data_IF_144725581881
#
_entry.id   IF_144725581881
#
_cell.length_a   1.000
_cell.length_b   1.000
_cell.length_c   1.000
_cell.angle_alpha   90.00
_cell.angle_beta   90.00
_cell.angle_gamma   90.00
#
_symmetry.space_group_name_H-M   'P 1'
#
loop_
_entity.id
_entity.type
_entity.pdbx_description
1 polymer ?
#
# COMPACT_ATOMS: atom_id res chain seq x y z
N UNK A 1 41.42 -48.15 12.59
CA UNK A 1 39.84 -47.66 12.55
C UNK A 1 39.73 -46.58 13.24
N UNK A 2 39.32 -45.47 13.43
CA UNK A 2 39.09 -44.74 14.76
C UNK A 2 37.75 -44.62 14.87
N UNK A 3 37.12 -44.99 16.28
CA UNK A 3 35.78 -45.15 16.38
C UNK A 3 35.22 -43.71 17.01
N UNK A 4 34.61 -43.13 16.28
CA UNK A 4 33.83 -41.60 16.98
C UNK A 4 33.09 -42.09 18.62
N UNK A 5 32.69 -40.64 18.71
CA UNK A 5 32.43 -40.62 20.49
C UNK A 5 30.75 -41.18 20.36
N UNK A 6 30.49 -41.49 21.10
CA UNK A 6 29.15 -41.46 21.52
C UNK A 6 28.23 -40.12 21.82
N UNK A 7 27.35 -40.37 20.71
CA UNK A 7 26.36 -39.55 20.72
C UNK A 7 25.30 -39.34 22.44
N UNK A 8 25.44 -38.48 23.33
CA UNK A 8 25.31 -38.62 24.35
C UNK A 8 23.71 -37.85 23.71
N UNK A 9 22.76 -38.33 24.01
CA UNK A 9 21.15 -37.78 24.15
C UNK A 9 20.69 -36.82 24.69
N UNK A 10 21.21 -36.86 26.02
CA UNK A 10 21.33 -35.12 26.72
C UNK A 10 21.35 -34.00 25.98
N UNK A 11 22.61 -33.83 25.39
CA UNK A 11 23.33 -33.33 24.82
C UNK A 11 22.24 -32.48 22.99
N UNK A 12 22.11 -34.12 22.62
CA UNK A 12 21.09 -33.73 21.50
C UNK A 12 20.15 -32.67 21.91
N UNK A 13 19.46 -32.84 23.16
CA UNK A 13 18.33 -32.30 23.62
C UNK A 13 18.75 -30.98 24.27
N UNK A 14 19.78 -30.87 24.54
CA UNK A 14 20.40 -29.45 25.29
C UNK A 14 20.39 -28.37 24.15
N UNK A 15 20.94 -28.65 23.28
CA UNK A 15 21.18 -28.51 21.83
C UNK A 15 20.26 -27.87 21.41
N UNK A 16 19.01 -28.67 20.92
CA UNK A 16 17.95 -28.45 20.09
C UNK A 16 16.85 -27.45 21.41
N UNK A 17 16.95 -27.52 22.13
CA UNK A 17 16.04 -26.62 23.20
C UNK A 17 17.09 -25.09 23.26
N UNK A 18 18.00 -25.16 23.15
CA UNK A 18 18.68 -23.52 23.75
C UNK A 18 18.82 -22.62 22.05
N UNK A 19 18.83 -23.64 20.78
CA UNK A 19 18.13 -22.70 19.61
C UNK A 19 16.99 -22.61 19.30
N UNK A 20 16.11 -23.43 19.56
CA UNK A 20 14.57 -23.74 18.87
C UNK A 20 13.91 -22.46 19.64
N UNK A 21 13.99 -22.94 20.78
CA UNK A 21 12.94 -21.02 21.64
C UNK A 21 13.37 -20.11 21.22
N UNK A 22 14.29 -19.47 20.71
CA UNK A 22 14.91 -18.32 20.48
C UNK A 22 14.57 -17.53 18.67
N UNK A 23 14.60 -19.17 17.81
CA UNK A 23 14.51 -18.85 16.59
C UNK A 23 12.58 -19.11 16.79
N UNK A 24 12.14 -19.79 16.98
CA UNK A 24 10.33 -19.75 16.99
C UNK A 24 9.56 -18.11 17.43
N UNK A 25 10.70 -17.85 19.00
CA UNK A 25 10.39 -16.62 19.50
C UNK A 25 10.21 -15.10 18.43
N UNK A 26 11.97 -15.33 17.60
CA UNK A 26 11.83 -13.96 16.53
C UNK A 26 10.60 -14.38 15.68
N UNK A 27 10.72 -16.07 15.16
CA UNK A 27 9.68 -15.54 14.01
C UNK A 27 7.88 -15.68 14.02
N UNK A 28 7.73 -15.73 15.73
CA UNK A 28 6.43 -15.01 15.65
C UNK A 28 6.55 -13.73 15.77
N UNK A 29 7.13 -13.00 16.41
CA UNK A 29 7.61 -11.46 16.53
C UNK A 29 7.71 -10.86 15.28
N UNK A 30 8.29 -11.74 14.01
CA UNK A 30 8.17 -10.91 12.57
C UNK A 30 7.15 -11.82 12.18
N UNK A 31 5.96 -12.24 12.35
CA UNK A 31 4.63 -12.66 12.12
C UNK A 31 3.77 -11.97 12.32
N UNK A 32 3.97 -11.50 13.88
CA UNK A 32 3.10 -10.71 14.41
C UNK A 32 3.00 -9.25 14.13
N UNK A 33 4.47 -8.60 13.93
CA UNK A 33 4.52 -6.85 13.28
C UNK A 33 3.88 -6.97 11.76
N UNK A 34 4.49 -8.04 11.52
CA UNK A 34 4.14 -8.37 9.76
C UNK A 34 2.59 -8.00 10.11
N UNK A 35 1.81 -8.77 10.25
CA UNK A 35 0.28 -8.99 10.71
C UNK A 35 -0.20 -7.84 11.08
N UNK A 36 -0.08 -7.04 11.86
CA UNK A 36 -0.22 -5.80 12.54
C UNK A 36 0.06 -4.61 11.93
N UNK A 37 1.48 -4.47 11.31
CA UNK A 37 1.74 -3.34 10.09
C UNK A 37 0.79 -3.34 8.78
N UNK A 38 0.48 -5.15 8.17
CA UNK A 38 0.34 -5.31 7.34
C UNK A 38 -1.41 -5.84 7.20
N UNK A 39 -2.03 -5.30 7.98
CA UNK A 39 -3.81 -5.48 7.89
C UNK A 39 -4.16 -4.89 6.69
N UNK A 40 -4.75 -5.45 5.48
CA UNK A 40 -5.61 -5.16 4.75
C UNK A 40 -6.82 -5.14 4.87
N UNK A 41 -7.71 -4.29 4.64
CA UNK A 41 -8.77 -3.87 5.17
C UNK A 41 -9.38 -4.82 4.01
N UNK A 42 -10.08 -5.41 4.71
CA UNK A 42 -11.74 -6.69 3.62
C UNK A 42 -11.89 -6.45 2.25
N UNK A 43 -12.11 -4.81 2.15
CA UNK A 43 -12.91 -4.04 1.18
C UNK A 43 -11.82 -3.38 0.46
N UNK A 44 -10.35 -3.94 0.53
CA UNK A 44 -9.58 -3.82 0.12
C UNK A 44 -8.53 -2.21 0.29
N UNK A 45 -9.25 -1.49 0.39
CA UNK A 45 -8.68 0.26 1.55
C UNK A 45 -7.67 0.10 2.62
N UNK A 46 -6.53 1.31 2.44
CA UNK A 46 -5.70 0.90 3.41
C UNK A 46 -5.78 1.73 4.73
N UNK A 47 -5.57 0.64 5.43
CA UNK A 47 -5.45 1.45 7.29
C UNK A 47 -4.75 2.52 7.39
N UNK A 48 -4.07 2.77 6.77
CA UNK A 48 -3.27 3.93 6.74
C UNK A 48 -3.84 5.09 5.76
N UNK A 49 -4.60 6.03 6.67
CA UNK A 49 -5.08 7.25 5.87
C UNK A 49 -3.69 8.14 5.74
N UNK A 50 -3.60 9.11 4.67
CA UNK A 50 -2.46 9.79 4.15
C UNK A 50 -2.63 11.11 5.44
N UNK A 51 -1.79 11.47 6.06
CA UNK A 51 -1.01 12.14 6.93
C UNK A 51 -2.04 14.00 6.36
N UNK A 52 -2.47 14.05 5.31
CA UNK A 52 -2.53 14.94 4.63
C UNK A 52 -3.99 15.02 4.27
N UNK A 53 -4.84 14.20 4.26
CA UNK A 53 -6.39 14.28 4.37
C UNK A 53 -6.71 13.69 5.81
N UNK A 54 -5.75 14.00 6.83
CA UNK A 54 -6.13 12.96 8.00
C UNK A 54 -7.37 14.15 8.92
N UNK A 55 -7.54 15.63 8.58
CA UNK A 55 -8.08 16.52 8.84
C UNK A 55 -9.03 17.37 8.10
N UNK A 56 -8.93 16.76 6.65
CA UNK A 56 -9.81 16.97 5.45
C UNK A 56 -11.13 16.31 5.83
N UNK A 57 -11.85 17.65 5.87
CA UNK A 57 -13.78 17.37 6.07
C UNK A 57 -13.76 16.61 4.68
N UNK A 58 -14.61 15.56 4.29
CA UNK A 58 -15.09 14.98 3.49
C UNK A 58 -16.96 15.24 3.60
N UNK A 59 -17.60 16.29 2.99
CA UNK A 59 -18.61 16.48 3.06
C UNK A 59 -19.94 15.82 2.56
N UNK A 60 -20.45 14.81 3.17
CA UNK A 60 -21.34 13.30 2.80
C UNK A 60 -21.91 13.51 1.95
N UNK A 61 -22.80 15.55 1.74
CA UNK A 61 -23.73 15.64 0.95
C UNK A 61 -23.86 15.89 -0.68
N UNK A 62 -22.38 16.00 -0.71
CA UNK A 62 -21.65 16.06 -2.01
C UNK A 62 -21.49 15.48 -3.20
N UNK A 63 -21.34 14.20 -1.79
CA UNK A 63 -20.70 12.49 -2.69
C UNK A 63 -21.56 11.81 -3.72
N UNK A 64 -21.00 11.76 -4.83
CA UNK A 64 -21.94 11.20 -5.62
C UNK A 64 -22.03 9.84 -5.70
N UNK A 65 -20.79 9.53 -5.00
CA UNK A 65 -20.25 7.89 -5.31
C UNK A 65 -20.12 7.19 -3.51
N UNK A 66 -20.72 6.11 -3.61
CA UNK A 66 -20.57 5.26 -2.14
C UNK A 66 -18.77 4.90 -1.78
N UNK A 67 -18.64 4.20 -0.42
CA UNK A 67 -17.55 4.21 -0.12
C UNK A 67 -17.35 2.84 -1.27
N UNK A 68 -18.22 1.74 -1.20
CA UNK A 68 -17.43 1.09 -2.04
C UNK A 68 -16.83 1.08 -3.83
N UNK A 69 -17.76 2.33 -4.60
CA UNK A 69 -17.13 2.97 -5.33
C UNK A 69 -15.93 3.49 -5.17
N UNK A 70 -15.77 4.19 -3.97
CA UNK A 70 -14.00 5.18 -3.53
C UNK A 70 -13.36 3.77 -3.93
N UNK A 71 -13.43 2.51 -2.67
CA UNK A 71 -12.79 1.80 -2.52
C UNK A 71 -12.49 1.20 -4.55
N UNK A 72 -13.29 1.16 -5.44
CA UNK A 72 -13.18 0.32 -6.25
C UNK A 72 -12.02 0.94 -7.35
N UNK A 73 -12.24 2.49 -7.57
CA UNK A 73 -11.43 3.28 -8.20
C UNK A 73 -10.18 3.73 -7.57
N UNK A 74 -9.99 3.68 -6.31
CA UNK A 74 -8.91 3.78 -5.43
C UNK A 74 -8.18 1.93 -5.77
N UNK A 75 -8.66 0.94 -5.81
CA UNK A 75 -8.09 -0.22 -6.50
C UNK A 75 -7.54 -0.34 -8.13
N UNK A 76 -8.38 0.24 -9.17
CA UNK A 76 -7.87 0.66 -9.94
C UNK A 76 -7.35 1.24 -10.01
N UNK A 77 -7.05 2.51 -10.27
CA UNK A 77 -5.84 3.36 -9.57
C UNK A 77 -4.70 2.84 -9.49
N UNK A 78 -4.58 2.38 -8.77
CA UNK A 78 -3.39 1.19 -7.86
C UNK A 78 -2.93 -0.07 -8.75
N UNK A 79 -3.89 -0.62 -9.19
CA UNK A 79 -3.19 -1.70 -10.63
C UNK A 79 -3.24 -0.92 -11.62
N UNK A 80 -3.60 0.10 -11.94
CA UNK A 80 -2.96 0.34 -13.46
C UNK A 80 -1.72 1.57 -13.10
N UNK A 81 -1.26 1.33 -11.81
CA UNK A 81 0.24 1.79 -11.45
C UNK A 81 1.22 0.67 -10.66
N UNK A 82 0.89 -0.13 -10.50
CA UNK A 82 1.51 -1.08 -9.69
C UNK A 82 2.87 -2.02 -10.63
N UNK A 83 2.42 -2.24 -11.40
CA UNK A 83 3.30 -3.08 -12.69
C UNK A 83 4.04 -2.64 -13.34
N UNK A 84 4.92 -3.04 -14.63
CA UNK A 84 5.85 -2.34 -15.01
C UNK A 84 5.40 -1.79 -16.23
N UNK A 85 5.00 -0.06 -16.33
CA UNK A 85 4.54 0.41 -17.17
C UNK A 85 3.39 1.09 -16.26
N UNK A 86 2.85 2.28 -16.90
CA UNK A 86 1.40 2.97 -16.02
C UNK A 86 0.30 2.86 -17.11
N UNK A 87 -0.76 2.20 -16.57
CA UNK A 87 -2.18 2.57 -17.95
C UNK A 87 -2.70 3.67 -18.05
N UNK A 88 -2.35 4.83 -18.41
CA UNK A 88 -2.94 6.01 -18.47
C UNK A 88 -3.54 6.15 -18.81
N UNK A 89 -4.60 5.24 -19.94
CA UNK A 89 -6.04 5.22 -20.43
C UNK A 89 -7.14 4.60 -19.06
N UNK A 90 -6.53 4.19 -18.11
CA UNK A 90 -7.57 3.91 -16.93
C UNK A 90 -7.47 4.26 -15.83
N UNK A 91 -6.28 5.00 -16.19
CA UNK A 91 -5.93 6.33 -14.89
C UNK A 91 -7.33 7.26 -15.21
N UNK A 92 -7.01 7.61 -16.71
CA UNK A 92 -8.06 8.82 -17.06
C UNK A 92 -9.69 8.41 -17.14
N UNK A 93 -9.98 7.60 -17.51
CA UNK A 93 -11.38 7.14 -17.35
C UNK A 93 -11.94 6.94 -16.30
N UNK A 94 -11.11 6.20 -14.87
CA UNK A 94 -11.25 6.13 -13.88
C UNK A 94 -11.71 7.80 -13.40
N UNK A 95 -10.65 9.18 -13.29
CA UNK A 95 -10.81 10.20 -12.61
C UNK A 95 -11.94 10.57 -13.52
N UNK A 96 -11.92 10.11 -14.68
CA UNK A 96 -13.19 11.18 -15.55
C UNK A 96 -14.71 10.26 -14.62
N UNK A 97 -14.56 9.79 -14.53
CA UNK A 97 -15.74 9.39 -13.78
C UNK A 97 -16.41 9.53 -12.03
N UNK A 98 -14.98 10.36 -11.37
CA UNK A 98 -15.04 11.18 -10.19
C UNK A 98 -15.66 12.48 -9.93
N UNK A 99 -16.76 13.03 -10.42
CA UNK A 99 -17.56 14.17 -10.25
C UNK A 99 -17.29 15.67 -8.85
N UNK A 100 -17.01 15.16 -7.79
CA UNK A 100 -17.06 15.97 -7.03
C UNK A 100 -15.75 16.21 -6.20
N UNK A 101 -15.03 17.58 -5.59
CA UNK A 101 -13.83 17.21 -4.73
C UNK A 101 -14.26 16.59 -3.87
N UNK A 102 -15.04 16.45 -3.31
CA UNK A 102 -15.72 15.55 -1.79
C UNK A 102 -15.92 13.91 -2.44
N UNK A 103 -15.94 13.38 -3.54
CA UNK A 103 -15.62 11.95 -4.47
C UNK A 103 -14.26 12.05 -4.21
N UNK A 104 -13.14 12.77 -4.61
CA UNK A 104 -11.95 12.38 -5.19
C UNK A 104 -10.86 12.38 -3.64
N UNK A 105 -11.48 13.50 -2.56
CA UNK A 105 -11.12 13.01 -1.15
C UNK A 105 -11.19 11.70 -1.13
N UNK A 106 -12.42 11.10 -1.11
CA UNK A 106 -12.72 9.93 -0.48
C UNK A 106 -12.32 8.62 -1.31
N UNK A 107 -12.05 8.85 -2.45
CA UNK A 107 -10.90 8.05 -3.36
C UNK A 107 -9.97 7.97 -2.70
N UNK A 108 -9.23 9.22 -2.51
CA UNK A 108 -7.63 9.79 -1.99
C UNK A 108 -7.65 8.24 -0.14
N UNK A 109 -8.52 9.03 0.27
CA UNK A 109 -8.82 8.23 1.62
C UNK A 109 -8.84 6.54 1.38
N UNK A 110 -9.27 6.20 0.51
CA UNK A 110 -10.07 4.86 0.13
C UNK A 110 -8.79 3.97 -0.09
N UNK A 111 -7.92 4.93 -0.84
CA UNK A 111 -6.33 4.70 -1.57
C UNK A 111 -5.29 4.44 -0.32
N UNK A 112 -5.69 4.90 0.61
CA UNK A 112 -4.81 5.74 2.08
C UNK A 112 -3.50 5.78 1.28
N UNK A 113 -2.16 5.14 2.33
CA UNK A 113 -1.38 4.88 1.63
C UNK A 113 -0.64 3.77 1.57
N UNK A 114 0.37 3.33 0.04
CA UNK A 114 0.67 2.20 -0.11
C UNK A 114 2.42 2.24 -0.95
N UNK A 115 2.67 1.15 -0.34
CA UNK A 115 4.57 1.15 -0.71
C UNK A 115 4.53 1.10 -1.73
N UNK A 116 5.97 1.99 -2.25
CA UNK A 116 6.46 2.31 -3.71
C UNK A 116 7.39 1.85 -4.08
N UNK A 117 7.85 0.53 -4.47
CA UNK A 117 9.40 -0.06 -4.60
C UNK A 117 9.84 0.61 -5.65
N UNK A 118 11.24 0.97 -5.76
CA UNK A 118 11.54 1.90 -6.85
C UNK A 118 12.51 0.47 -7.96
N UNK A 119 11.94 0.24 -8.75
CA UNK A 119 13.37 -1.11 -9.37
C UNK A 119 12.17 -2.49 -9.57
N UNK A 120 13.09 -3.38 -10.30
CA UNK A 120 12.68 -4.60 -9.73
C UNK A 120 12.42 -5.08 -8.47
N UNK A 121 11.74 -6.20 -8.07
CA UNK A 121 11.21 -6.39 -6.91
C UNK A 121 12.08 -6.69 -5.45
N UNK A 122 13.56 -6.34 -5.83
CA UNK A 122 14.80 -6.80 -4.80
C UNK A 122 15.00 -5.36 -3.87
N UNK A 123 15.04 -4.16 -4.83
CA UNK A 123 14.86 -3.20 -4.17
C UNK A 123 14.28 -2.81 -2.29
N UNK A 124 15.14 -3.28 -1.35
CA UNK A 124 14.70 -3.11 0.03
C UNK A 124 14.52 -1.80 0.36
N UNK A 125 14.11 -0.53 -0.30
CA UNK A 125 13.88 0.99 -0.25
C UNK A 125 12.84 1.26 -1.04
N UNK A 126 11.38 0.78 0.06
CA UNK A 126 10.17 1.21 -0.17
C UNK A 126 10.09 2.29 0.29
N UNK A 127 8.69 3.60 -0.06
CA UNK A 127 8.34 4.43 0.15
C UNK A 127 7.13 4.47 0.35
N UNK A 128 6.33 4.94 0.93
CA UNK A 128 5.21 4.69 0.90
C UNK A 128 4.53 6.46 0.38
N UNK A 129 3.66 6.10 -0.74
CA UNK A 129 2.89 7.08 -0.75
C UNK A 129 1.56 7.26 -0.96
N UNK A 130 0.76 7.81 -0.97
CA UNK A 130 -0.73 8.55 -1.20
C UNK A 130 -1.02 8.38 -2.71
N UNK A 131 -2.16 8.71 -3.06
CA UNK A 131 -2.58 8.13 -4.39
C UNK A 131 -1.96 9.61 -5.29
N UNK A 132 -1.46 10.76 -4.75
CA UNK A 132 -1.31 11.41 -5.66
C UNK A 132 0.21 11.73 -5.43
N UNK A 133 0.98 11.39 -4.74
CA UNK A 133 2.34 10.50 -4.12
C UNK A 133 2.72 9.42 -5.46
N UNK A 134 1.74 8.72 -5.68
CA UNK A 134 1.79 7.83 -6.64
C UNK A 134 1.96 8.37 -7.96
N UNK A 135 0.94 9.03 -8.50
CA UNK A 135 0.45 9.51 -9.71
C UNK A 135 1.69 10.73 -10.01
N UNK A 136 2.85 11.06 -8.82
CA UNK A 136 3.82 11.82 -9.65
C UNK A 136 4.83 10.62 -9.65
N UNK A 137 4.89 9.55 -9.13
CA UNK A 137 5.86 8.68 -9.62
C UNK A 137 5.59 7.53 -10.85
N UNK A 138 4.25 7.91 -11.22
CA UNK A 138 3.87 6.86 -12.08
C UNK A 138 3.51 7.78 -13.65
N UNK A 139 2.97 8.74 -13.31
CA UNK A 139 2.69 9.74 -14.93
C UNK A 139 4.06 10.43 -14.62
N UNK A 140 4.44 11.05 -16.16
CA UNK A 140 5.05 12.02 -16.93
C UNK A 140 4.64 13.20 -16.43
N UNK A 141 5.07 14.69 -16.94
CA UNK A 141 4.64 15.64 -16.63
C UNK A 141 3.76 15.79 -17.44
N UNK A 142 4.05 15.29 -18.82
CA UNK A 142 2.91 15.61 -20.24
C UNK A 142 1.58 14.60 -19.80
N UNK A 143 1.29 13.40 -18.78
CA UNK A 143 0.72 12.90 -18.64
C UNK A 143 -0.27 13.49 -17.58
N UNK A 144 0.96 13.96 -16.30
CA UNK A 144 -0.13 14.98 -15.17
C UNK A 144 -0.38 15.96 -15.82
N UNK A 145 -0.30 16.51 -16.91
CA UNK A 145 -1.22 18.36 -17.03
C UNK A 145 -2.11 17.22 -18.06
N UNK A 146 -2.64 15.96 -18.62
CA UNK A 146 -3.70 15.66 -18.65
C UNK A 146 -5.01 15.75 -17.86
N UNK A 147 -5.20 15.43 -16.45
CA UNK A 147 -5.16 15.25 -14.73
C UNK A 147 -5.55 16.89 -13.94
N UNK A 148 -4.49 17.55 -14.55
CA UNK A 148 -4.02 18.72 -13.35
C UNK A 148 -5.51 19.91 -13.50
N UNK A 149 -5.80 19.86 -14.80
CA UNK A 149 -7.09 20.99 -14.72
C UNK A 149 -8.28 20.45 -13.77
N UNK A 150 -8.38 18.94 -13.35
CA UNK A 150 -9.36 18.25 -12.60
C UNK A 150 -9.25 18.62 -11.07
N UNK A 151 -8.13 18.35 -10.49
CA UNK A 151 -7.14 18.50 -9.95
C UNK A 151 -7.10 19.80 -9.40
N UNK A 152 -7.09 20.50 -10.21
CA UNK A 152 -6.61 21.93 -9.65
C UNK A 152 -8.69 22.62 -9.37
N UNK A 153 -9.79 22.31 -10.45
CA UNK A 153 -10.80 22.43 -10.43
C UNK A 153 -11.10 22.42 -8.43
N UNK A 154 -10.80 21.13 -8.64
CA UNK A 154 -11.23 20.55 -6.47
C UNK A 154 -10.33 20.86 -5.64
N UNK A 155 -9.24 21.94 -6.23
CA UNK A 155 -8.22 23.01 -5.13
C UNK A 155 -7.59 21.66 -4.74
N UNK A 156 -6.84 20.15 -5.11
CA UNK A 156 -5.92 19.32 -4.76
C UNK A 156 -4.80 19.64 -5.27
N UNK A 157 -3.71 19.57 -4.49
CA UNK A 157 -2.37 19.82 -5.33
C UNK A 157 -1.96 18.58 -5.85
N UNK A 158 -1.64 18.29 -7.17
CA UNK A 158 -0.84 17.49 -7.67
C UNK A 158 0.47 17.59 -8.31
#
# INVERSE_FOLDING_TARGET
MQQLPPVNKATLIANGIKYGLPILGVGIGIYAVKKLLFKKNPDGTSSRVAPSIKDTVIDRQNLTISASDAALYANTLYGAMLDFGTDEKVIYSTIDKIQSKDDMLLVIKAFGMKQYLWGTRAAFLGQDFNLIGWFRQELSESEISKIKPKFDSWGIPL
#
